data_IF_279116107176
#
_entry.id   IF_279116107176
#
_cell.length_a   1.000
_cell.length_b   1.000
_cell.length_c   1.000
_cell.angle_alpha   90.00
_cell.angle_beta   90.00
_cell.angle_gamma   90.00
#
_symmetry.space_group_name_H-M   'P 1'
#
loop_
_entity.id
_entity.type
_entity.pdbx_description
1 polymer ?
#
# COMPACT_ATOMS: atom_id res chain seq x y z
N UNK A 1 5.96 14.94 24.23
CA UNK A 1 5.29 15.16 23.19
C UNK A 1 5.09 13.99 22.22
N UNK A 2 6.49 13.59 21.57
CA UNK A 2 6.61 12.69 20.77
C UNK A 2 6.36 11.09 21.51
N UNK A 3 6.23 10.62 22.97
CA UNK A 3 6.54 9.65 23.63
C UNK A 3 5.12 8.81 23.75
N UNK A 4 3.99 9.27 24.08
CA UNK A 4 2.68 8.60 23.76
C UNK A 4 2.37 8.49 22.24
N UNK A 5 2.76 8.92 21.00
CA UNK A 5 2.84 7.96 19.85
C UNK A 5 3.49 7.20 19.63
N UNK A 6 4.82 7.47 20.04
CA UNK A 6 5.81 5.93 19.61
C UNK A 6 5.40 4.63 21.01
N UNK A 7 4.79 5.15 21.98
CA UNK A 7 4.22 3.92 22.60
C UNK A 7 2.67 3.10 22.17
N UNK A 8 2.25 4.29 21.21
CA UNK A 8 1.13 4.05 20.89
C UNK A 8 1.23 2.84 19.16
N UNK A 9 2.38 3.29 19.11
CA UNK A 9 2.94 2.82 17.63
C UNK A 9 3.60 1.29 18.21
N UNK A 10 4.62 1.22 19.24
CA UNK A 10 4.82 -0.15 19.59
C UNK A 10 3.72 -0.85 20.19
N UNK A 11 2.33 -0.53 20.90
CA UNK A 11 1.42 -1.08 20.81
C UNK A 11 0.77 -1.81 19.90
N UNK A 12 0.90 -0.87 19.10
CA UNK A 12 -0.14 -1.12 17.59
C UNK A 12 1.13 -2.91 16.76
N UNK A 13 2.13 -2.54 17.02
CA UNK A 13 3.13 -3.27 16.54
C UNK A 13 3.05 -4.95 17.37
N UNK A 14 2.37 -4.98 18.65
CA UNK A 14 2.60 -6.00 19.42
C UNK A 14 1.05 -6.65 19.32
N UNK A 15 -0.18 -5.96 18.63
CA UNK A 15 -1.62 -5.85 18.37
C UNK A 15 -1.03 -6.93 16.56
N UNK A 16 -0.08 -6.37 15.96
CA UNK A 16 0.37 -6.87 14.57
C UNK A 16 0.69 -8.24 14.80
N UNK A 17 1.59 -8.23 15.42
CA UNK A 17 2.28 -9.59 16.36
C UNK A 17 1.19 -10.72 16.52
N UNK A 18 0.34 -10.15 17.78
CA UNK A 18 -0.71 -11.33 17.76
C UNK A 18 -1.62 -11.67 16.77
N UNK A 19 -2.06 -10.77 15.80
CA UNK A 19 -2.23 -10.76 14.63
C UNK A 19 -2.17 -12.09 13.48
N UNK A 20 -0.86 -12.06 13.35
CA UNK A 20 0.07 -12.85 12.37
C UNK A 20 0.10 -14.28 13.14
N UNK A 21 -0.06 -14.35 14.66
CA UNK A 21 0.52 -15.54 15.35
C UNK A 21 -0.63 -16.36 15.42
N UNK A 22 -2.10 -15.70 15.97
CA UNK A 22 -3.47 -16.11 16.45
C UNK A 22 -4.44 -16.40 15.56
N UNK A 23 -4.23 -15.90 14.76
CA UNK A 23 -5.09 -15.42 13.14
C UNK A 23 -4.41 -15.74 11.93
N UNK A 24 -3.82 -16.19 11.48
CA UNK A 24 -3.21 -16.30 10.42
C UNK A 24 -4.02 -15.93 8.83
N UNK A 25 -5.49 -16.30 9.13
CA UNK A 25 -6.07 -16.35 8.15
C UNK A 25 -6.97 -14.50 8.33
N UNK A 26 -7.39 -14.27 9.40
CA UNK A 26 -7.27 -12.61 9.93
C UNK A 26 -6.48 -11.96 8.98
N UNK A 27 -5.20 -12.31 9.84
CA UNK A 27 -4.10 -11.52 8.87
C UNK A 27 -3.93 -11.15 7.63
N UNK A 28 -3.94 -12.54 6.94
CA UNK A 28 -3.83 -12.19 5.60
C UNK A 28 -4.92 -11.66 4.71
N UNK A 29 -6.27 -11.58 5.22
CA UNK A 29 -7.81 -10.78 4.76
C UNK A 29 -7.33 -9.74 4.67
N UNK A 30 -6.68 -8.67 6.18
CA UNK A 30 -6.48 -7.52 6.12
C UNK A 30 -5.62 -6.88 5.16
N UNK A 31 -4.57 -7.45 5.10
CA UNK A 31 -3.34 -7.65 4.46
C UNK A 31 -3.49 -7.41 3.12
N UNK A 32 -4.80 -8.39 2.39
CA UNK A 32 -5.16 -8.07 1.05
C UNK A 32 -6.06 -6.88 0.82
N UNK A 33 -7.11 -6.83 2.19
CA UNK A 33 -7.65 -6.01 2.16
C UNK A 33 -6.98 -4.32 2.12
N UNK A 34 -5.68 -4.09 2.08
CA UNK A 34 -5.16 -3.20 2.65
C UNK A 34 -4.57 -3.27 0.90
N UNK A 35 -4.07 -3.68 0.33
CA UNK A 35 -3.86 -3.46 -1.11
C UNK A 35 -4.73 -3.43 -2.59
N UNK A 36 -6.31 -4.32 -1.64
CA UNK A 36 -7.21 -3.76 -2.43
C UNK A 36 -7.72 -2.33 -2.56
N UNK A 37 -7.97 -1.68 -1.42
CA UNK A 37 -8.22 -0.20 -1.00
C UNK A 37 -7.58 0.90 -1.85
N UNK A 38 -5.87 0.39 -1.75
CA UNK A 38 -4.76 1.21 -2.18
C UNK A 38 -5.11 0.77 -3.86
N UNK A 39 -5.36 -0.33 -4.27
CA UNK A 39 -5.81 -0.35 -5.79
C UNK A 39 -6.78 0.34 -6.63
N UNK A 40 -7.97 0.14 -5.62
CA UNK A 40 -9.45 1.02 -5.60
C UNK A 40 -8.75 2.86 -5.72
N UNK A 41 -7.81 3.34 -5.54
CA UNK A 41 -7.14 4.72 -5.30
C UNK A 41 -6.52 4.75 -6.70
N UNK A 42 -5.57 3.65 -6.60
CA UNK A 42 -5.18 3.87 -7.65
C UNK A 42 -5.90 3.67 -9.34
N UNK A 43 -7.14 3.01 -9.15
CA UNK A 43 -7.65 3.15 -10.61
C UNK A 43 -8.60 4.10 -10.59
N UNK A 44 -9.31 4.83 -9.16
CA UNK A 44 -9.93 6.07 -9.83
C UNK A 44 -8.69 7.31 -10.20
N UNK A 45 -7.24 7.50 -9.88
CA UNK A 45 -6.48 8.25 -10.06
C UNK A 45 -5.92 8.05 -11.63
N UNK A 46 -5.94 7.07 -11.99
CA UNK A 46 -5.46 7.02 -13.21
C UNK A 46 -6.48 6.94 -14.23
N UNK A 47 -8.14 6.54 -14.14
CA UNK A 47 -9.17 7.07 -14.55
C UNK A 47 -9.30 8.31 -14.79
N UNK A 48 -8.82 9.19 -13.86
CA UNK A 48 -9.25 10.62 -13.93
C UNK A 48 -8.12 11.25 -14.93
N UNK A 49 -6.51 10.87 -14.49
CA UNK A 49 -5.62 11.13 -15.44
C UNK A 49 -5.72 10.79 -16.42
N UNK A 50 -5.89 9.62 -17.31
CA UNK A 50 -6.17 9.50 -18.47
C UNK A 50 -7.20 10.47 -19.18
N UNK A 51 -7.80 11.23 -18.72
CA UNK A 51 -8.88 11.84 -19.34
C UNK A 51 -8.55 13.41 -19.64
N UNK A 52 -7.13 13.58 -18.81
CA UNK A 52 -6.91 15.37 -18.16
C UNK A 52 -5.80 15.27 -19.24
N UNK A 53 -5.50 16.81 -19.27
CA UNK A 53 -4.14 16.75 -20.15
C UNK A 53 -2.78 16.70 -19.09
N UNK A 54 -1.78 16.38 -19.58
CA UNK A 54 -0.54 15.97 -18.83
C UNK A 54 -0.02 17.23 -17.64
N UNK A 55 -0.11 18.17 -18.07
CA UNK A 55 0.00 19.16 -17.12
C UNK A 55 -0.58 19.57 -15.92
N UNK A 56 -2.05 19.17 -15.72
CA UNK A 56 -3.02 18.48 -14.83
C UNK A 56 -2.92 17.63 -13.75
N UNK A 57 -1.85 16.27 -14.60
CA UNK A 57 -2.54 14.93 -14.34
C UNK A 57 -1.71 15.12 -12.92
N UNK A 58 -0.57 15.58 -12.44
CA UNK A 58 -0.38 15.45 -10.95
C UNK A 58 -1.06 15.82 -9.70
N UNK A 59 -1.59 17.24 -10.24
CA UNK A 59 -2.32 18.02 -9.30
C UNK A 59 -3.42 17.03 -9.35
N UNK A 60 -4.40 16.98 -10.54
CA UNK A 60 -5.70 15.91 -9.85
C UNK A 60 -5.55 14.75 -9.58
N UNK A 61 -4.10 13.58 -10.14
CA UNK A 61 -4.30 12.73 -9.37
C UNK A 61 -3.72 12.88 -7.80
N UNK A 62 -2.80 13.62 -7.65
CA UNK A 62 -2.47 13.90 -6.11
C UNK A 62 -3.74 13.92 -5.15
N UNK A 63 -4.78 14.96 -6.00
CA UNK A 63 -5.60 15.52 -4.97
C UNK A 63 -6.75 14.68 -4.84
N UNK A 64 -6.83 13.71 -5.09
CA UNK A 64 -7.76 12.86 -5.40
C UNK A 64 -7.40 11.46 -4.83
N UNK A 65 -5.83 10.88 -4.63
CA UNK A 65 -5.25 9.67 -4.49
C UNK A 65 -5.54 9.42 -2.49
N UNK A 66 -5.95 10.58 -2.07
CA UNK A 66 -6.63 10.62 -0.23
C UNK A 66 -7.13 9.44 0.03
N UNK A 67 -8.25 9.07 -0.72
CA UNK A 67 -8.85 7.55 -0.50
C UNK A 67 -8.48 6.12 -0.55
N UNK A 68 -6.98 5.93 -0.63
CA UNK A 68 -6.18 5.03 -0.91
C UNK A 68 -6.16 4.67 0.86
N UNK A 69 -5.23 5.46 1.15
CA UNK A 69 -5.13 5.87 2.73
C UNK A 69 -6.00 5.98 3.80
N UNK A 70 -6.97 6.38 3.39
CA UNK A 70 -7.99 6.95 4.47
C UNK A 70 -9.12 5.42 4.47
N UNK A 71 -8.83 4.62 3.45
CA UNK A 71 -9.76 3.15 3.60
C UNK A 71 -8.67 2.70 4.56
N UNK A 72 -7.44 2.45 4.02
CA UNK A 72 -6.74 1.81 4.77
C UNK A 72 -6.49 2.10 6.29
N UNK A 73 -6.21 3.18 6.82
CA UNK A 73 -6.72 3.96 8.17
C UNK A 73 -8.22 3.26 8.94
N UNK A 74 -9.41 4.39 8.06
CA UNK A 74 -10.45 4.14 8.85
C UNK A 74 -11.59 2.83 8.44
N UNK A 75 -11.48 2.23 7.43
CA UNK A 75 -11.88 0.97 7.25
C UNK A 75 -11.11 -0.30 8.56
N UNK A 76 -9.52 0.05 8.51
CA UNK A 76 -8.77 -0.64 9.24
C UNK A 76 -8.51 -1.90 8.02
N UNK A 77 -7.14 -1.72 8.05
CA UNK A 77 -5.99 -2.85 7.42
C UNK A 77 -4.74 -2.99 7.33
N UNK A 78 -3.65 -4.08 7.44
CA UNK A 78 -2.97 -3.96 7.29
C UNK A 78 -1.88 -4.01 6.37
N UNK A 79 -1.24 -2.56 6.32
CA UNK A 79 -0.72 -2.15 5.34
C UNK A 79 1.28 -2.25 5.39
N UNK A 80 2.12 -3.04 4.57
CA UNK A 80 3.25 -3.25 4.68
C UNK A 80 4.13 -2.16 4.76
N UNK A 81 3.54 -0.99 4.04
CA UNK A 81 4.50 0.65 4.72
C UNK A 81 4.27 1.25 5.76
N UNK A 82 3.28 1.42 6.22
CA UNK A 82 2.96 1.29 7.50
C UNK A 82 3.63 0.27 8.40
N UNK A 83 3.92 -0.37 8.19
CA UNK A 83 4.53 -1.56 9.22
C UNK A 83 5.81 -1.61 9.39
N UNK A 84 6.65 -1.00 8.27
CA UNK A 84 7.88 -0.95 8.56
C UNK A 84 8.37 0.68 9.48
N UNK A 85 7.13 1.50 9.75
CA UNK A 85 7.37 1.94 10.87
C UNK A 85 6.72 1.79 12.44
N UNK A 86 5.37 0.62 12.12
CA UNK A 86 5.07 0.64 13.77
C UNK A 86 6.01 -0.56 14.22
N UNK A 87 6.73 -1.55 13.44
CA UNK A 87 7.29 -2.59 13.65
C UNK A 87 8.67 -2.13 14.18
N UNK A 88 9.39 -1.00 13.56
CA UNK A 88 10.42 -0.91 13.96
C UNK A 88 10.65 -0.20 15.59
N UNK A 89 8.95 0.98 15.56
CA UNK A 89 9.11 1.59 17.22
C UNK A 89 8.53 -0.20 18.18
N UNK A 90 8.00 -0.67 17.45
CA UNK A 90 7.74 -2.34 18.89
C UNK A 90 9.39 -2.67 18.91
N UNK A 91 9.98 -2.38 18.03
CA UNK A 91 11.27 -3.52 17.83
C UNK A 91 12.30 -2.49 19.40
N UNK A 92 12.22 -1.16 18.88
CA UNK A 92 13.01 -0.54 19.64
C UNK A 92 12.52 0.06 20.97
N UNK A 93 11.23 0.03 21.66
CA UNK A 93 10.21 0.04 23.03
C UNK A 93 10.01 -1.53 23.16
N UNK A 94 10.38 -2.29 22.70
CA UNK A 94 10.38 -4.06 23.09
C UNK A 94 9.62 -4.89 23.03
N UNK A 95 8.59 -4.30 22.70
CA UNK A 95 7.29 -5.12 22.82
C UNK A 95 7.48 -5.80 21.73
N UNK A 96 8.34 -5.95 20.64
CA UNK A 96 7.58 -7.35 20.30
C UNK A 96 9.56 -7.10 19.73
N UNK A 97 10.00 -8.62 19.17
CA UNK A 97 11.00 -9.09 18.44
C UNK A 97 11.64 -8.85 17.49
N UNK A 98 13.16 -8.33 16.69
CA UNK A 98 13.38 -8.57 15.65
C UNK A 98 12.90 -9.50 14.84
N UNK A 99 12.82 -10.95 15.29
CA UNK A 99 12.35 -11.95 14.44
C UNK A 99 11.08 -11.70 14.28
N UNK A 100 10.10 -11.47 14.99
CA UNK A 100 8.37 -11.09 14.64
C UNK A 100 8.63 -10.36 13.23
N UNK A 101 9.33 -9.03 13.44
CA UNK A 101 9.74 -7.95 12.50
C UNK A 101 9.67 -8.56 10.95
N UNK A 102 10.99 -9.41 11.08
CA UNK A 102 11.31 -10.06 9.93
C UNK A 102 10.53 -11.02 9.38
N UNK A 103 10.16 -11.67 10.14
CA UNK A 103 8.80 -12.75 9.72
C UNK A 103 7.43 -12.01 9.67
N UNK A 104 7.55 -11.10 9.83
CA UNK A 104 6.08 -10.09 9.73
C UNK A 104 5.48 -9.08 8.36
N UNK A 105 6.75 -9.02 7.82
CA UNK A 105 6.66 -7.65 6.42
C UNK A 105 6.89 -8.27 5.62
N UNK A 106 7.20 -9.66 5.17
CA UNK A 106 7.48 -10.26 4.19
C UNK A 106 5.87 -10.93 3.97
N UNK A 107 5.11 -11.38 5.01
CA UNK A 107 3.74 -11.47 4.99
C UNK A 107 2.75 -10.67 4.45
N UNK A 108 2.93 -9.52 5.57
CA UNK A 108 1.85 -8.39 4.96
C UNK A 108 2.15 -7.89 3.34
N UNK A 109 3.81 -7.76 2.89
CA UNK A 109 3.69 -7.21 1.42
C UNK A 109 3.40 -8.72 0.73
N UNK A 110 3.54 -9.81 0.62
CA UNK A 110 2.29 -10.25 -0.29
C UNK A 110 1.16 -10.59 0.11
N UNK A 111 0.39 -10.41 1.14
CA UNK A 111 -1.10 -10.24 1.12
C UNK A 111 -1.41 -8.98 0.50
N UNK A 112 -0.46 -7.65 0.50
CA UNK A 112 -1.35 -6.81 0.09
C UNK A 112 -0.84 -6.60 -1.66
N UNK A 113 -0.11 -7.70 -2.35
CA UNK A 113 0.54 -8.39 -3.58
C UNK A 113 -1.25 -8.76 -3.91
N UNK A 114 -1.46 -9.79 -2.86
CA UNK A 114 -2.85 -10.85 -3.30
C UNK A 114 -4.08 -10.03 -3.57
N UNK A 115 -4.02 -8.71 -2.51
CA UNK A 115 -5.11 -7.93 -2.56
C UNK A 115 -5.46 -6.61 -4.20
N UNK A 116 -3.93 -6.58 -4.34
CA UNK A 116 -3.71 -5.75 -5.58
C UNK A 116 -3.93 -6.32 -7.01
N UNK A 117 -3.51 -7.93 -6.77
CA UNK A 117 -3.89 -8.68 -8.19
C UNK A 117 -5.48 -8.63 -8.06
N UNK A 118 -5.98 -8.94 -6.70
CA UNK A 118 -7.50 -9.53 -6.57
C UNK A 118 -8.23 -8.30 -7.64
N UNK A 119 -8.05 -6.97 -6.83
CA UNK A 119 -8.60 -5.81 -7.45
C UNK A 119 -8.71 -5.48 -8.82
N UNK A 120 -7.07 -5.76 -9.68
CA UNK A 120 -7.32 -5.71 -10.63
C UNK A 120 -7.75 -6.55 -11.94
N UNK A 121 -8.02 -8.03 -10.74
CA UNK A 121 -8.68 -9.05 -12.01
C UNK A 121 -10.03 -8.41 -11.78
N UNK A 122 -11.15 -7.87 -10.54
CA UNK A 122 -12.34 -7.43 -10.95
C UNK A 122 -12.36 -6.40 -11.33
N UNK A 123 -11.40 -5.55 -11.91
CA UNK A 123 -10.96 -4.29 -12.52
C UNK A 123 -11.70 -4.46 -14.22
N UNK A 124 -10.61 -5.86 -14.47
CA UNK A 124 -10.71 -6.75 -15.75
C UNK A 124 -11.62 -6.88 -16.15
N UNK A 125 -12.53 -8.08 -15.02
CA UNK A 125 -13.75 -8.78 -15.66
C UNK A 125 -14.72 -8.24 -15.91
N UNK A 126 -15.00 -6.68 -15.08
CA UNK A 126 -15.83 -5.30 -15.33
C UNK A 126 -15.53 -4.80 -16.84
N UNK A 127 -14.33 -5.12 -16.86
CA UNK A 127 -14.41 -4.41 -18.65
C UNK A 127 -13.75 -2.90 -18.61
N UNK A 128 -13.09 -2.62 -17.48
CA UNK A 128 -12.23 -1.65 -17.01
C UNK A 128 -11.80 -1.16 -18.45
N UNK A 129 -12.33 0.51 -18.89
CA UNK A 129 -11.96 0.87 -19.73
C UNK A 129 -10.32 1.42 -19.97
N UNK A 130 -9.33 1.48 -19.08
CA UNK A 130 -7.96 1.74 -18.74
C UNK A 130 -7.44 0.91 -19.86
N UNK A 131 -7.79 -0.61 -19.50
CA UNK A 131 -6.75 -1.88 -20.55
C UNK A 131 -6.91 -1.83 -21.83
N UNK A 132 -8.07 -2.06 -22.59
CA UNK A 132 -7.79 -2.33 -24.13
C UNK A 132 -7.33 -1.11 -24.72
N UNK A 133 -6.97 -0.04 -24.46
CA UNK A 133 -6.16 1.05 -25.01
C UNK A 133 -5.07 0.79 -24.61
N UNK A 134 -3.98 0.59 -25.82
CA UNK A 134 -2.42 0.62 -25.65
C UNK A 134 -1.96 1.78 -25.10
N UNK A 135 -2.32 2.98 -25.50
CA UNK A 135 -2.10 4.58 -25.36
C UNK A 135 -2.86 4.84 -23.88
N UNK A 136 -3.06 4.05 -22.97
CA UNK A 136 -3.97 4.16 -22.29
C UNK A 136 -2.58 4.27 -21.41
N UNK A 137 -2.64 5.81 -20.08
CA UNK A 137 -1.82 6.19 -19.38
C UNK A 137 -0.94 5.21 -18.53
N UNK A 138 -2.13 3.73 -18.28
CA UNK A 138 -1.47 2.93 -17.04
C UNK A 138 -0.20 2.18 -17.97
N UNK A 139 -0.20 1.83 -19.35
CA UNK A 139 0.31 1.22 -20.15
C UNK A 139 1.85 1.91 -19.82
N UNK A 140 2.36 3.37 -20.08
CA UNK A 140 2.96 3.92 -20.57
C UNK A 140 3.70 4.80 -18.76
N UNK A 141 2.88 4.52 -17.80
CA UNK A 141 3.86 4.77 -16.76
C UNK A 141 3.95 3.62 -15.62
N UNK A 142 3.40 2.44 -16.29
CA UNK A 142 3.86 1.38 -15.82
C UNK A 142 4.95 0.76 -15.90
N UNK A 143 5.34 1.30 -17.79
CA UNK A 143 6.82 0.69 -18.49
C UNK A 143 7.84 1.80 -17.79
N UNK A 144 7.47 2.97 -18.00
CA UNK A 144 8.52 3.98 -17.18
C UNK A 144 9.04 3.40 -15.92
N UNK A 145 8.04 2.99 -15.52
CA UNK A 145 8.12 3.37 -13.76
C UNK A 145 9.22 1.50 -13.47
N UNK A 146 9.16 0.45 -14.59
CA UNK A 146 9.92 -0.83 -14.64
C UNK A 146 11.18 -0.53 -15.43
N UNK A 147 11.36 0.65 -15.98
CA UNK A 147 12.53 0.39 -16.72
C UNK A 147 13.37 2.17 -16.30
N UNK A 148 12.65 2.38 -15.18
CA UNK A 148 14.25 3.22 -14.24
C UNK A 148 14.97 2.82 -13.17
N UNK A 149 16.42 3.68 -13.36
CA UNK A 149 17.30 2.78 -12.69
C UNK A 149 17.01 2.60 -11.22
N UNK A 150 17.05 1.84 -10.81
CA UNK A 150 17.35 1.29 -9.07
C UNK A 150 17.76 2.12 -7.94
N UNK A 151 18.81 3.72 -8.39
CA UNK A 151 18.78 4.15 -7.11
C UNK A 151 17.91 5.32 -7.59
N UNK A 152 17.06 5.61 -8.75
CA UNK A 152 16.20 6.35 -9.18
C UNK A 152 14.82 6.13 -7.76
N UNK A 153 14.56 4.75 -8.01
CA UNK A 153 13.20 4.20 -7.78
C UNK A 153 13.71 4.16 -6.12
N UNK A 154 14.73 3.71 -5.74
CA UNK A 154 14.70 3.28 -4.24
C UNK A 154 14.87 5.04 -3.61
N UNK A 155 15.25 6.38 -4.06
CA UNK A 155 15.09 7.58 -3.30
C UNK A 155 13.65 7.75 -3.55
N UNK A 156 13.22 7.94 -5.24
CA UNK A 156 11.62 8.04 -4.80
C UNK A 156 10.88 7.20 -4.01
N UNK A 157 11.32 5.88 -3.54
CA UNK A 157 10.30 4.98 -2.63
C UNK A 157 10.74 5.64 -1.07
N UNK A 158 11.71 5.96 -1.08
CA UNK A 158 12.07 6.83 0.06
C UNK A 158 11.48 8.17 0.57
N UNK A 159 11.09 8.70 -0.27
CA UNK A 159 10.73 10.13 -0.33
C UNK A 159 8.85 9.54 0.10
N UNK A 160 8.66 8.27 -0.27
CA UNK A 160 6.93 8.38 -0.84
C UNK A 160 6.51 7.68 0.85
N UNK A 161 7.38 7.25 1.63
CA UNK A 161 7.49 6.31 2.50
C UNK A 161 7.69 6.86 4.05
#
# INVERSE_FOLDING_TARGET
MFTDTITKCAANAARIARLSANNPLGFWVSSAMAGAYVGLGIILIFTLGNLLDPSVRPLVMGATFGIALTLVIIAGSELFTGHTMFLTFGVKAGTISHGQMWAILPQTWLGSLGGSVFVAMLYSWGGGSLLPVDTSIVHSVALAKTTAPAMVLFFKGALCN
#
